data_IF_946102152426
#
_entry.id   IF_946102152426
#
_cell.length_a   1.000
_cell.length_b   1.000
_cell.length_c   1.000
_cell.angle_alpha   90.00
_cell.angle_beta   90.00
_cell.angle_gamma   90.00
#
_symmetry.space_group_name_H-M   'P 1'
#
loop_
_entity.id
_entity.type
_entity.pdbx_description
1 polymer ?
#
# COMPACT_ATOMS: atom_id res chain seq x y z
N UNK A 1 -3.77 -6.76 22.27
CA UNK A 1 -3.24 -6.06 21.44
C UNK A 1 -4.38 -6.37 20.23
N UNK A 2 -4.94 -4.62 19.74
CA UNK A 2 -6.20 -4.70 18.13
C UNK A 2 -5.07 -5.73 17.17
N UNK A 3 -6.50 -6.39 16.27
CA UNK A 3 -5.32 -6.68 14.95
C UNK A 3 -5.07 -5.46 14.33
N UNK A 4 -5.48 -4.71 14.49
CA UNK A 4 -5.45 -3.43 13.55
C UNK A 4 -3.45 -3.13 13.95
N UNK A 5 -3.34 -3.14 14.93
CA UNK A 5 -2.38 -2.51 15.88
C UNK A 5 -1.03 -3.39 15.61
N UNK A 6 -1.81 -4.53 15.57
CA UNK A 6 -0.63 -5.83 14.80
C UNK A 6 0.07 -5.73 13.87
N UNK A 7 -0.68 -5.34 12.57
CA UNK A 7 -0.59 -5.08 11.52
C UNK A 7 0.68 -3.72 11.20
N UNK A 8 -0.40 -2.79 12.01
CA UNK A 8 0.98 -1.61 11.95
C UNK A 8 2.39 -1.95 12.51
N UNK A 9 2.30 -2.29 13.83
CA UNK A 9 3.81 -3.02 14.06
C UNK A 9 4.79 -3.86 13.13
N UNK A 10 3.94 -4.93 12.07
CA UNK A 10 4.60 -5.33 11.63
C UNK A 10 5.26 -5.05 10.39
N UNK A 11 4.05 -4.03 9.92
CA UNK A 11 4.40 -3.12 8.86
C UNK A 11 5.49 -2.19 9.05
N UNK A 12 5.95 -1.75 10.05
CA UNK A 12 6.80 -0.80 10.62
C UNK A 12 7.92 -1.11 10.74
N UNK A 13 8.13 -2.82 11.59
CA UNK A 13 8.89 -3.37 11.18
C UNK A 13 9.91 -3.67 9.91
N UNK A 14 8.63 -4.58 9.17
CA UNK A 14 9.26 -4.64 7.66
C UNK A 14 10.15 -3.24 6.92
N UNK A 15 9.56 -2.14 7.96
CA UNK A 15 10.19 -0.50 6.89
C UNK A 15 11.61 -0.57 7.72
N UNK A 16 11.93 -0.89 9.23
CA UNK A 16 12.87 -0.99 9.80
C UNK A 16 13.88 -2.07 9.42
N UNK A 17 13.25 -3.48 8.98
CA UNK A 17 14.12 -4.48 8.57
C UNK A 17 14.76 -4.16 7.12
N UNK A 18 14.05 -3.52 6.36
CA UNK A 18 14.38 -2.93 4.59
C UNK A 18 15.44 -1.83 4.84
N UNK A 19 15.04 -0.97 5.94
CA UNK A 19 16.00 -0.11 6.13
C UNK A 19 17.52 -0.67 6.80
N UNK A 20 17.46 -1.20 7.57
CA UNK A 20 18.57 -1.83 7.97
C UNK A 20 19.43 -2.54 7.27
N UNK A 21 18.63 -4.16 6.39
CA UNK A 21 19.31 -4.38 5.58
C UNK A 21 19.47 -4.20 4.74
N UNK A 22 19.11 -2.91 3.88
CA UNK A 22 19.79 -2.28 2.40
C UNK A 22 20.56 -1.25 2.73
N UNK A 23 21.52 -1.39 4.09
CA UNK A 23 22.51 -0.48 4.61
C UNK A 23 23.83 -1.61 3.84
N UNK A 24 24.81 -0.66 3.64
CA UNK A 24 26.12 -1.12 2.96
C UNK A 24 27.03 -2.05 3.71
N UNK A 25 26.83 -1.72 5.00
CA UNK A 25 27.44 -2.42 6.41
C UNK A 25 27.10 -3.78 6.59
N UNK A 26 25.54 -4.00 6.31
CA UNK A 26 24.43 -4.76 6.75
C UNK A 26 24.82 -5.75 5.38
N UNK A 27 24.94 -5.08 3.98
CA UNK A 27 25.43 -6.17 2.89
C UNK A 27 26.61 -6.76 3.04
N UNK A 28 27.82 -6.27 3.38
CA UNK A 28 29.05 -6.77 3.98
C UNK A 28 28.67 -8.17 4.71
N UNK A 29 28.01 -7.67 5.65
CA UNK A 29 28.46 -8.94 6.76
C UNK A 29 27.11 -10.06 6.50
N UNK A 30 26.44 -9.73 5.42
CA UNK A 30 25.71 -10.90 5.10
C UNK A 30 26.62 -11.35 3.97
N UNK A 31 26.74 -10.69 3.39
CA UNK A 31 27.94 -11.67 2.13
C UNK A 31 28.76 -12.29 3.07
N UNK A 32 29.25 -11.73 4.21
CA UNK A 32 30.52 -12.56 5.16
C UNK A 32 30.01 -13.16 6.46
N UNK A 33 29.58 -13.76 6.95
CA UNK A 33 28.68 -14.16 8.37
C UNK A 33 29.87 -13.69 9.68
N UNK A 34 31.36 -13.87 8.96
CA UNK A 34 32.16 -13.99 10.02
C UNK A 34 32.31 -12.81 10.76
N UNK A 35 31.85 -11.25 9.65
CA UNK A 35 31.82 -9.91 10.02
C UNK A 35 30.55 -9.63 11.33
N UNK A 36 29.80 -10.48 11.73
CA UNK A 36 28.84 -10.19 12.34
C UNK A 36 29.72 -10.38 13.40
N UNK A 37 30.92 -10.43 13.98
CA UNK A 37 31.64 -10.52 15.22
C UNK A 37 32.31 -8.88 15.38
N UNK A 38 31.92 -8.04 14.28
CA UNK A 38 33.04 -6.87 14.39
C UNK A 38 31.84 -5.63 14.92
N UNK A 39 31.86 -5.45 15.81
CA UNK A 39 31.16 -4.52 16.25
C UNK A 39 30.51 -3.38 15.81
N UNK A 40 31.66 -2.71 14.93
CA UNK A 40 31.29 -0.97 13.92
C UNK A 40 30.73 -1.67 12.33
N UNK A 41 30.92 -2.75 11.96
CA UNK A 41 29.97 -3.39 11.18
C UNK A 41 28.38 -4.17 11.34
N UNK A 42 28.57 -4.52 12.21
CA UNK A 42 27.59 -5.83 12.92
C UNK A 42 26.28 -4.98 13.06
N UNK A 43 26.56 -3.28 13.56
CA UNK A 43 25.22 -2.61 14.42
C UNK A 43 23.77 -2.61 13.40
N UNK A 44 23.80 -2.58 12.33
CA UNK A 44 23.00 -2.48 11.05
C UNK A 44 22.15 -4.01 10.88
N UNK A 45 23.05 -4.78 11.07
CA UNK A 45 22.83 -6.04 10.90
C UNK A 45 22.31 -7.00 11.58
N UNK A 46 22.57 -6.70 12.95
CA UNK A 46 21.80 -6.78 14.37
C UNK A 46 20.23 -6.16 14.37
N UNK A 47 20.25 -5.27 14.02
CA UNK A 47 18.76 -4.66 14.19
C UNK A 47 18.43 -5.44 12.69
N UNK A 48 18.46 -5.59 11.70
CA UNK A 48 17.88 -6.73 10.73
C UNK A 48 17.41 -7.78 11.24
N UNK A 49 18.15 -8.35 11.49
CA UNK A 49 18.54 -10.11 12.60
C UNK A 49 17.31 -9.72 13.61
N UNK A 50 17.20 -8.73 14.48
CA UNK A 50 15.93 -8.91 15.99
C UNK A 50 14.80 -8.78 15.32
N UNK A 51 14.86 -7.61 14.44
CA UNK A 51 13.84 -7.03 13.84
C UNK A 51 13.11 -8.60 13.02
N UNK A 52 13.88 -8.93 11.95
CA UNK A 52 13.14 -9.80 11.15
C UNK A 52 12.76 -11.22 12.35
N UNK A 53 13.62 -11.36 13.47
CA UNK A 53 12.96 -12.60 14.91
C UNK A 53 11.45 -11.64 15.17
N UNK A 54 11.84 -10.72 15.53
CA UNK A 54 10.20 -10.13 16.24
C UNK A 54 9.01 -10.41 14.61
N UNK A 55 9.21 -10.25 13.57
CA UNK A 55 8.29 -10.66 12.51
C UNK A 55 7.89 -11.82 12.17
N UNK A 56 8.90 -12.84 12.53
CA UNK A 56 8.84 -13.80 12.47
C UNK A 56 8.30 -14.85 13.69
N UNK A 57 8.12 -14.20 15.11
CA UNK A 57 7.59 -13.99 15.78
C UNK A 57 6.05 -13.98 16.04
N UNK A 58 5.40 -12.84 15.36
CA UNK A 58 4.45 -12.47 15.09
C UNK A 58 3.50 -14.25 14.21
N UNK A 59 3.95 -14.78 13.50
CA UNK A 59 4.08 -15.97 12.73
C UNK A 59 3.81 -17.01 13.70
N UNK A 60 4.94 -16.99 14.90
CA UNK A 60 4.56 -17.98 15.45
C UNK A 60 3.32 -17.89 16.31
N UNK A 61 2.84 -16.73 16.69
CA UNK A 61 1.59 -16.75 17.40
C UNK A 61 0.57 -16.99 16.97
N UNK A 62 0.44 -16.45 15.68
CA UNK A 62 -1.02 -17.12 14.30
C UNK A 62 -0.70 -18.35 14.43
N UNK A 63 0.07 -19.03 14.54
CA UNK A 63 0.27 -20.56 14.08
C UNK A 63 0.00 -21.35 15.64
N UNK A 64 0.52 -20.68 16.49
CA UNK A 64 -0.60 -21.15 18.28
C UNK A 64 -1.36 -20.97 18.12
N UNK A 65 -1.98 -19.72 17.83
CA UNK A 65 -3.78 -19.71 18.17
C UNK A 65 -4.34 -20.79 16.97
N UNK A 66 -4.25 -21.24 15.50
CA UNK A 66 -4.51 -21.56 14.73
C UNK A 66 -4.57 -23.39 15.81
N UNK A 67 -3.64 -23.57 15.91
CA UNK A 67 -3.23 -24.89 17.04
C UNK A 67 -4.16 -25.35 18.20
N UNK A 68 -4.54 -24.02 18.76
CA UNK A 68 -5.12 -24.19 20.02
C UNK A 68 -6.75 -23.75 19.63
N UNK A 69 -7.12 -23.37 18.41
CA UNK A 69 -8.55 -23.39 18.01
C UNK A 69 -9.19 -24.24 17.21
N UNK A 70 -8.15 -25.27 17.06
CA UNK A 70 -8.80 -26.68 16.05
C UNK A 70 -8.04 -27.84 16.15
N UNK A 71 -8.86 -28.66 15.88
CA UNK A 71 -8.18 -30.20 16.04
C UNK A 71 -8.17 -30.59 14.63
N UNK A 72 -6.66 -30.55 14.29
CA UNK A 72 -6.02 -30.94 12.90
C UNK A 72 -6.07 -32.31 12.65
N UNK A 73 -6.19 -33.27 13.86
CA UNK A 73 -6.42 -34.82 13.93
C UNK A 73 -7.71 -35.38 13.05
N UNK A 74 -8.29 -34.34 12.89
CA UNK A 74 -9.93 -34.69 12.62
C UNK A 74 -9.53 -34.40 10.97
N UNK A 75 -10.48 -34.69 10.19
CA UNK A 75 -10.80 -34.00 8.84
C UNK A 75 -11.27 -32.84 8.28
N UNK A 76 -10.74 -31.50 8.75
CA UNK A 76 -11.06 -30.19 8.89
C UNK A 76 -10.80 -29.69 7.33
N UNK A 77 -11.75 -29.20 6.45
CA UNK A 77 -11.91 -28.53 5.35
C UNK A 77 -11.21 -26.90 6.00
N UNK A 78 -9.68 -26.83 5.36
CA UNK A 78 -9.00 -25.71 5.66
C UNK A 78 -9.72 -24.62 5.01
N UNK A 79 -9.67 -23.32 6.17
CA UNK A 79 -9.95 -22.04 5.72
C UNK A 79 -9.15 -20.67 5.58
N UNK A 80 -7.62 -21.25 5.53
CA UNK A 80 -6.87 -20.62 5.12
C UNK A 80 -5.82 -21.43 4.65
N UNK A 81 -4.26 -20.63 4.40
CA UNK A 81 -3.08 -21.31 4.13
C UNK A 81 -2.50 -22.03 5.28
N UNK A 82 -2.73 -21.97 6.47
CA UNK A 82 -2.12 -21.75 7.97
C UNK A 82 -2.83 -23.31 8.34
N UNK A 83 -4.47 -23.20 8.41
CA UNK A 83 -5.00 -24.43 7.90
C UNK A 83 -4.82 -25.74 7.46
N UNK A 84 -4.34 -25.15 5.62
CA UNK A 84 -4.22 -26.22 4.78
C UNK A 84 -2.22 -26.87 4.72
N UNK A 85 -1.69 -26.36 5.44
CA UNK A 85 -0.46 -26.57 6.23
C UNK A 85 -0.46 -27.53 7.90
N UNK A 86 -1.38 -26.94 8.26
CA UNK A 86 -1.22 -27.76 9.36
C UNK A 86 -2.07 -29.41 8.92
N UNK A 87 -3.51 -29.43 8.26
CA UNK A 87 -4.13 -30.67 7.35
C UNK A 87 -2.77 -31.36 6.80
N UNK A 88 -2.26 -30.54 6.13
CA UNK A 88 -0.97 -31.53 5.07
C UNK A 88 -0.43 -32.32 6.42
N UNK A 89 0.48 -31.22 7.46
CA UNK A 89 1.32 -31.82 8.14
C UNK A 89 0.87 -32.95 9.01
N UNK A 90 -0.33 -33.14 9.18
CA UNK A 90 -1.14 -34.41 10.26
C UNK A 90 -1.25 -35.40 9.30
N UNK A 91 -1.63 -35.31 7.81
CA UNK A 91 -1.58 -36.50 7.02
C UNK A 91 0.16 -37.08 6.79
N UNK A 92 0.85 -36.37 6.56
CA UNK A 92 2.14 -36.73 6.90
C UNK A 92 3.11 -37.68 7.74
N UNK A 93 2.28 -36.60 9.37
CA UNK A 93 2.60 -37.86 10.09
C UNK A 93 1.76 -39.06 10.11
N UNK A 94 0.74 -39.19 9.88
CA UNK A 94 -0.06 -40.41 9.56
C UNK A 94 0.48 -41.40 8.86
N UNK A 95 0.54 -40.72 7.95
CA UNK A 95 0.95 -41.75 6.75
C UNK A 95 2.59 -42.26 6.85
N UNK A 96 3.27 -41.24 7.17
CA UNK A 96 4.75 -41.47 6.68
C UNK A 96 5.40 -41.95 8.42
N UNK A 97 4.78 -41.52 9.47
CA UNK A 97 5.28 -41.54 10.57
C UNK A 97 6.17 -40.10 11.11
N UNK A 98 6.40 -39.53 10.05
CA UNK A 98 6.93 -38.12 10.06
C UNK A 98 6.53 -37.17 10.01
N UNK A 99 6.58 -35.47 10.08
CA UNK A 99 6.42 -34.38 9.39
C UNK A 99 7.17 -33.83 8.38
N UNK A 100 8.38 -34.87 7.86
CA UNK A 100 8.89 -34.40 6.67
C UNK A 100 9.42 -32.48 6.76
N UNK A 101 8.78 -31.91 5.30
CA UNK A 101 9.66 -31.10 5.08
C UNK A 101 8.10 -29.61 6.36
N UNK A 102 7.06 -30.30 6.81
CA UNK A 102 5.94 -29.38 6.88
C UNK A 102 6.40 -28.97 8.63
N UNK A 103 7.44 -29.05 8.81
CA UNK A 103 7.40 -28.04 10.19
C UNK A 103 6.67 -27.37 10.82
N UNK A 104 6.38 -26.84 11.86
CA UNK A 104 5.93 -25.78 12.62
C UNK A 104 7.00 -24.34 12.20
N UNK A 105 8.10 -24.47 12.08
CA UNK A 105 9.08 -23.26 12.01
C UNK A 105 9.11 -23.12 10.59
N UNK A 106 9.05 -24.31 9.52
CA UNK A 106 8.90 -23.83 8.20
C UNK A 106 7.55 -23.50 7.48
N UNK A 107 6.10 -23.51 8.31
CA UNK A 107 5.11 -23.01 8.56
C UNK A 107 5.17 -21.13 8.48
N UNK A 108 6.09 -21.36 9.79
CA UNK A 108 6.52 -19.49 10.37
C UNK A 108 7.04 -18.73 9.21
N UNK A 109 7.75 -19.46 8.50
CA UNK A 109 8.99 -19.12 7.70
C UNK A 109 8.08 -18.69 6.05
N UNK A 110 7.69 -19.52 6.27
CA UNK A 110 6.17 -19.43 4.85
C UNK A 110 5.25 -18.32 4.66
N UNK A 111 4.97 -18.45 5.54
CA UNK A 111 3.60 -17.43 6.33
C UNK A 111 4.74 -15.86 6.24
N UNK A 112 5.79 -15.80 6.57
CA UNK A 112 6.44 -14.52 6.46
C UNK A 112 6.47 -14.21 4.70
N UNK A 113 7.51 -15.44 4.68
CA UNK A 113 7.90 -14.99 2.94
C UNK A 113 6.05 -14.64 1.89
N UNK A 114 5.38 -15.35 2.43
CA UNK A 114 4.52 -14.93 1.39
C UNK A 114 3.61 -13.25 2.23
N UNK A 115 3.66 -12.86 2.94
CA UNK A 115 3.47 -11.58 3.61
C UNK A 115 4.45 -10.82 2.97
N UNK A 116 5.45 -10.73 2.59
CA UNK A 116 6.60 -10.07 3.03
C UNK A 116 6.81 -9.61 1.65
N UNK A 117 6.09 -10.79 0.78
CA UNK A 117 6.61 -11.17 -0.91
C UNK A 117 5.40 -9.87 -1.85
N UNK A 118 4.56 -10.43 -0.79
CA UNK A 118 3.01 -9.70 -1.63
C UNK A 118 2.46 -8.61 -1.50
N UNK A 119 2.56 -8.27 0.46
CA UNK A 119 2.47 -6.62 0.58
C UNK A 119 3.19 -5.56 -0.22
N UNK A 120 4.77 -5.95 0.16
CA UNK A 120 5.66 -4.67 -0.49
C UNK A 120 5.83 -4.41 -2.09
N UNK A 121 5.17 -5.63 -2.37
CA UNK A 121 5.85 -5.33 -4.10
C UNK A 121 4.19 -4.85 -4.35
N UNK A 122 3.19 -5.07 -4.42
CA UNK A 122 1.95 -5.19 -4.75
C UNK A 122 1.23 -3.45 -4.10
N UNK A 123 1.88 -2.98 -3.30
CA UNK A 123 1.42 -1.58 -2.51
C UNK A 123 2.56 -0.63 -3.50
N UNK A 124 3.73 -0.80 -3.39
CA UNK A 124 4.47 -0.28 -4.30
C UNK A 124 4.31 -0.23 -5.85
N UNK A 125 3.61 -1.12 -6.46
CA UNK A 125 3.31 -0.83 -7.49
C UNK A 125 1.85 -0.14 -7.97
N UNK A 126 0.94 -0.31 -6.84
CA UNK A 126 -0.01 0.68 -6.86
C UNK A 126 0.57 2.25 -6.55
N UNK A 127 1.11 2.35 -5.90
CA UNK A 127 2.11 4.01 -5.07
C UNK A 127 2.33 4.44 -7.06
N UNK A 128 3.55 3.22 -7.59
CA UNK A 128 3.71 3.81 -8.94
C UNK A 128 2.79 4.18 -10.30
N UNK A 129 1.63 3.52 -9.71
CA UNK A 129 0.69 3.69 -11.04
C UNK A 129 -0.32 4.62 -10.53
N UNK A 130 -0.30 4.97 -9.24
CA UNK A 130 -0.84 6.53 -9.06
C UNK A 130 -0.42 7.69 -9.65
N UNK A 131 0.96 7.66 -9.26
CA UNK A 131 1.96 8.72 -9.32
C UNK A 131 1.93 8.86 -10.86
N UNK A 132 2.38 7.59 -11.83
CA UNK A 132 1.81 7.97 -13.37
C UNK A 132 1.03 8.64 -13.58
N UNK A 133 -0.13 8.05 -13.20
CA UNK A 133 -1.73 8.89 -13.64
C UNK A 133 -1.38 10.10 -13.19
N UNK A 134 -1.19 10.43 -12.38
CA UNK A 134 -0.52 11.75 -12.00
C UNK A 134 -0.38 12.89 -12.51
N UNK A 135 1.21 12.37 -13.18
CA UNK A 135 1.67 13.27 -14.06
C UNK A 135 1.58 12.77 -15.53
N UNK A 136 0.68 12.20 -15.79
CA UNK A 136 0.41 11.71 -17.23
C UNK A 136 -1.34 11.67 -17.34
N UNK A 137 -1.59 12.37 -17.21
CA UNK A 137 -3.45 12.89 -16.98
C UNK A 137 -3.97 12.24 -17.55
N UNK A 138 -3.86 12.16 -19.45
CA UNK A 138 -4.00 12.24 -20.42
C UNK A 138 -4.05 10.28 -20.37
N UNK A 139 -3.20 9.72 -19.75
CA UNK A 139 -3.81 8.29 -19.63
C UNK A 139 -4.81 7.86 -18.70
N UNK A 140 -4.57 8.96 -17.31
CA UNK A 140 -5.52 8.46 -16.58
C UNK A 140 -6.81 8.91 -17.29
N UNK A 141 -7.29 10.18 -18.06
CA UNK A 141 -8.78 10.47 -18.48
C UNK A 141 -9.17 9.19 -19.55
N UNK A 142 -7.97 8.81 -20.16
CA UNK A 142 -8.53 7.65 -20.87
C UNK A 142 -8.99 6.38 -20.59
N UNK A 143 -8.15 6.04 -19.30
CA UNK A 143 -8.39 4.98 -18.67
C UNK A 143 -9.89 4.97 -17.45
N UNK A 144 -9.91 6.47 -17.33
CA UNK A 144 -11.21 6.45 -16.47
C UNK A 144 -12.18 6.27 -18.14
N UNK A 145 -12.48 7.09 -19.21
CA UNK A 145 -13.17 6.97 -20.14
C UNK A 145 -13.52 5.32 -20.54
N UNK A 146 -12.69 4.31 -20.30
CA UNK A 146 -12.96 3.07 -20.56
C UNK A 146 -14.03 2.75 -19.57
N UNK A 147 -13.55 3.12 -18.71
CA UNK A 147 -14.12 2.46 -17.27
C UNK A 147 -15.62 2.69 -17.39
N UNK A 148 -15.63 4.18 -17.46
CA UNK A 148 -17.38 4.76 -17.52
C UNK A 148 -18.01 4.19 -18.92
N UNK A 149 -17.82 3.77 -20.03
CA UNK A 149 -18.07 3.35 -21.41
C UNK A 149 -18.54 1.76 -21.12
N UNK A 150 -17.56 0.95 -20.21
CA UNK A 150 -17.73 -0.22 -20.57
C UNK A 150 -18.36 -0.71 -18.98
N UNK A 151 -18.37 -0.14 -18.03
CA UNK A 151 -18.95 -0.50 -16.75
C UNK A 151 -19.47 0.45 -16.17
N UNK A 152 -19.48 1.91 -16.28
CA UNK A 152 -19.97 2.98 -15.32
C UNK A 152 -19.86 2.76 -14.04
N UNK A 153 -20.40 3.90 -13.45
CA UNK A 153 -19.87 3.89 -11.72
C UNK A 153 -20.91 3.41 -10.70
N UNK A 154 -21.70 2.57 -11.55
CA UNK A 154 -23.00 2.22 -10.67
C UNK A 154 -23.32 0.79 -9.26
N UNK A 155 -21.57 -0.15 -9.20
CA UNK A 155 -21.11 -1.14 -9.09
C UNK A 155 -19.66 -1.17 -8.90
N UNK A 156 -19.15 -1.75 -7.66
CA UNK A 156 -17.66 -2.24 -7.96
C UNK A 156 -17.35 -3.35 -9.12
N UNK A 157 -15.79 -3.10 -9.39
CA UNK A 157 -15.11 -3.57 -10.68
C UNK A 157 -14.78 -4.87 -10.48
N UNK A 158 -15.48 -5.88 -10.83
CA UNK A 158 -14.83 -7.48 -10.10
C UNK A 158 -13.69 -8.04 -11.56
N UNK A 159 -12.87 -8.94 -11.11
CA UNK A 159 -11.99 -9.66 -11.51
C UNK A 159 -12.43 -10.03 -13.14
N UNK A 160 -13.68 -10.47 -13.39
CA UNK A 160 -14.57 -11.37 -14.40
C UNK A 160 -14.84 -9.92 -15.38
N UNK A 161 -14.80 -8.71 -14.91
CA UNK A 161 -14.78 -7.79 -15.81
C UNK A 161 -13.23 -7.26 -16.92
N UNK A 162 -12.57 -7.98 -15.98
CA UNK A 162 -10.71 -7.31 -16.23
C UNK A 162 -10.35 -7.85 -18.26
N UNK A 163 -11.09 -8.48 -18.76
CA UNK A 163 -10.90 -9.25 -20.18
C UNK A 163 -11.87 -8.28 -21.26
N UNK A 164 -12.57 -7.23 -20.58
CA UNK A 164 -12.78 -6.13 -21.44
C UNK A 164 -12.61 -4.80 -21.36
N UNK A 165 -11.75 -4.40 -20.28
CA UNK A 165 -10.83 -3.58 -20.07
C UNK A 165 -9.31 -3.92 -20.73
N UNK A 166 -8.91 -3.40 -21.80
CA UNK A 166 -7.56 -3.69 -22.47
C UNK A 166 -6.75 -2.49 -22.02
N UNK A 167 -7.71 -0.80 -21.81
CA UNK A 167 -6.15 -0.01 -21.58
C UNK A 167 -6.55 0.11 -20.31
N UNK A 168 -7.39 -0.28 -19.20
CA UNK A 168 -6.67 -0.69 -17.62
C UNK A 168 -5.71 -1.19 -17.90
N UNK A 169 -5.89 -2.90 -18.40
CA UNK A 169 -4.39 -3.35 -18.23
C UNK A 169 -3.44 -3.51 -18.48
N UNK A 170 -3.24 -2.05 -20.21
CA UNK A 170 -2.19 -1.35 -20.28
C UNK A 170 -1.52 -0.37 -19.88
N UNK A 171 -1.90 0.54 -18.60
CA UNK A 171 -1.93 1.23 -17.54
C UNK A 171 -1.12 0.28 -16.79
N UNK A 172 -1.32 -1.01 -16.18
CA UNK A 172 -0.91 -1.74 -15.36
C UNK A 172 0.37 -1.93 -15.81
N UNK A 173 0.85 -2.76 -16.52
CA UNK A 173 1.49 -3.36 -17.74
C UNK A 173 2.72 -2.54 -18.17
N UNK A 174 2.25 -1.06 -18.20
CA UNK A 174 3.52 0.08 -18.28
C UNK A 174 3.67 0.57 -16.84
N UNK A 175 2.96 0.81 -16.04
CA UNK A 175 3.11 0.94 -14.56
C UNK A 175 4.64 -0.34 -13.64
N UNK A 176 4.29 -1.84 -14.61
CA UNK A 176 5.19 -2.30 -13.86
C UNK A 176 6.37 -2.23 -14.15
N UNK A 177 6.41 -2.33 -16.00
CA UNK A 177 7.46 -1.71 -16.65
C UNK A 177 8.19 -0.68 -16.22
N UNK A 178 7.46 0.70 -16.16
CA UNK A 178 8.35 1.91 -15.70
C UNK A 178 8.47 1.61 -14.09
N UNK A 179 7.93 1.38 -13.27
CA UNK A 179 8.29 1.24 -12.11
C UNK A 179 9.22 0.90 -11.67
N UNK A 180 9.49 -0.97 -12.32
CA UNK A 180 10.53 -1.94 -12.22
C UNK A 180 10.91 -2.28 -10.45
N UNK A 181 9.98 -2.59 -9.91
CA UNK A 181 10.24 -2.34 -8.85
C UNK A 181 11.11 -3.61 -8.06
N UNK A 182 11.46 -4.85 -8.82
CA UNK A 182 12.53 -5.33 -8.70
C UNK A 182 13.65 -5.78 -9.75
N UNK A 183 13.99 -4.15 -9.84
CA UNK A 183 14.57 -4.12 -10.99
C UNK A 183 15.87 -5.30 -11.21
N UNK A 184 16.47 -5.53 -10.36
CA UNK A 184 17.50 -7.24 -9.88
C UNK A 184 16.93 -7.73 -9.23
N UNK A 185 16.45 -8.91 -9.97
CA UNK A 185 15.65 -9.85 -9.72
C UNK A 185 16.48 -10.79 -8.49
N UNK A 186 16.15 -11.50 -7.57
CA UNK A 186 16.30 -12.07 -6.41
C UNK A 186 17.83 -12.80 -7.03
N UNK A 187 18.91 -13.44 -6.00
CA UNK A 187 20.09 -14.08 -6.75
C UNK A 187 19.99 -15.30 -6.86
N UNK A 188 20.20 -16.07 -7.85
CA UNK A 188 20.34 -17.70 -8.03
C UNK A 188 21.49 -18.25 -8.21
N UNK A 189 21.55 -19.43 -8.08
CA UNK A 189 23.31 -20.52 -7.83
C UNK A 189 22.56 -21.12 -9.21
N UNK A 190 23.76 -21.59 -9.76
CA UNK A 190 24.32 -23.35 -10.80
C UNK A 190 23.89 -24.07 -10.30
N UNK A 191 23.15 -25.32 -10.37
CA UNK A 191 23.15 -26.12 -9.59
C UNK A 191 23.84 -27.28 -10.59
N UNK A 192 24.63 -26.81 -11.54
CA UNK A 192 25.28 -27.94 -11.91
C UNK A 192 26.38 -27.10 -13.33
N UNK A 193 27.53 -28.09 -12.72
CA UNK A 193 28.38 -27.21 -14.36
C UNK A 193 27.44 -26.79 -15.40
N UNK A 194 27.41 -25.97 -16.21
CA UNK A 194 26.86 -25.43 -17.64
C UNK A 194 27.70 -24.55 -18.45
N UNK A 195 27.36 -24.63 -20.11
CA UNK A 195 28.51 -23.93 -20.56
C UNK A 195 26.85 -22.78 -21.59
N UNK A 196 27.07 -21.92 -21.29
CA UNK A 196 25.96 -20.43 -21.60
C UNK A 196 26.46 -19.59 -23.06
N UNK A 197 26.04 -19.17 -23.79
CA UNK A 197 26.92 -17.82 -24.99
C UNK A 197 28.29 -18.85 -24.77
N UNK A 198 28.95 -19.78 -24.94
CA UNK A 198 30.50 -19.90 -24.62
C UNK A 198 31.28 -19.72 -23.81
N UNK A 199 30.02 -19.55 -22.17
CA UNK A 199 30.90 -19.27 -21.16
C UNK A 199 30.50 -20.13 -20.15
N UNK A 200 31.69 -21.21 -19.61
CA UNK A 200 31.16 -22.00 -18.70
C UNK A 200 31.34 -21.61 -17.12
N UNK A 201 29.99 -21.86 -16.69
CA UNK A 201 29.59 -21.55 -15.35
C UNK A 201 29.66 -23.16 -14.62
N UNK A 202 30.73 -22.70 -13.39
CA UNK A 202 30.75 -24.05 -12.24
C UNK A 202 29.60 -23.93 -11.75
N UNK A 203 29.45 -25.20 -10.82
CA UNK A 203 28.04 -25.30 -9.80
C UNK A 203 28.58 -24.71 -8.65
N UNK A 204 27.43 -23.54 -8.32
CA UNK A 204 27.18 -22.60 -7.41
C UNK A 204 27.23 -21.48 -7.59
N UNK A 205 28.16 -21.09 -8.76
CA UNK A 205 28.26 -19.55 -9.17
C UNK A 205 26.81 -19.10 -8.91
N UNK A 206 27.03 -17.89 -8.58
CA UNK A 206 26.02 -16.96 -8.16
C UNK A 206 25.13 -16.25 -9.25
N UNK A 207 24.67 -16.40 -9.71
CA UNK A 207 23.81 -15.29 -10.78
C UNK A 207 22.83 -14.38 -10.68
N UNK A 208 22.70 -13.20 -10.80
CA UNK A 208 21.33 -12.06 -10.58
C UNK A 208 21.41 -11.56 -11.99
N UNK A 209 19.85 -12.24 -11.79
CA UNK A 209 19.34 -11.63 -12.86
C UNK A 209 18.60 -10.32 -12.96
N UNK A 210 18.92 -9.62 -14.12
CA UNK A 210 18.96 -8.22 -14.30
C UNK A 210 17.77 -7.54 -15.24
N UNK A 211 17.08 -7.69 -14.23
CA UNK A 211 15.24 -7.72 -15.47
C UNK A 211 15.03 -6.38 -16.12
N UNK A 212 15.77 -5.29 -15.55
CA UNK A 212 15.81 -3.74 -15.65
C UNK A 212 16.12 -3.62 -17.34
N UNK A 213 17.78 -4.20 -17.69
CA UNK A 213 18.12 -4.51 -18.67
C UNK A 213 17.22 -4.50 -19.70
N UNK A 214 16.00 -5.47 -20.09
CA UNK A 214 15.41 -6.12 -20.75
C UNK A 214 14.67 -4.66 -20.91
N UNK A 215 14.09 -4.74 -19.64
CA UNK A 215 12.40 -3.99 -19.29
C UNK A 215 12.93 -2.41 -20.23
N UNK A 216 14.49 -1.82 -20.65
CA UNK A 216 14.79 -0.64 -20.52
C UNK A 216 15.70 -0.26 -21.95
N UNK A 217 15.13 -1.81 -22.46
CA UNK A 217 15.86 -1.94 -23.89
C UNK A 217 15.09 -0.99 -25.08
N UNK A 218 15.43 -0.30 -25.52
CA UNK A 218 14.58 0.53 -26.42
C UNK A 218 14.48 -0.31 -27.95
N UNK A 219 15.22 -1.35 -28.34
CA UNK A 219 14.66 -2.16 -29.12
C UNK A 219 13.23 -3.08 -28.83
N UNK A 220 13.22 -2.91 -27.87
CA UNK A 220 12.03 -3.86 -27.28
C UNK A 220 10.87 -3.12 -26.69
N UNK A 221 11.10 -1.74 -26.23
CA UNK A 221 10.25 -0.91 -25.42
C UNK A 221 11.17 0.49 -26.11
N UNK A 222 10.38 0.71 -27.17
CA UNK A 222 10.52 2.42 -27.78
C UNK A 222 10.64 3.28 -27.10
N UNK A 223 11.52 4.38 -26.44
CA UNK A 223 11.11 5.67 -26.11
C UNK A 223 10.96 5.15 -24.52
N UNK A 224 11.82 4.28 -23.78
CA UNK A 224 11.77 3.13 -22.56
C UNK A 224 11.76 3.75 -21.54
N UNK A 225 12.33 5.44 -21.67
CA UNK A 225 11.95 6.32 -20.31
C UNK A 225 10.31 7.23 -20.46
N UNK A 226 9.35 7.15 -21.19
CA UNK A 226 8.25 7.48 -21.43
C UNK A 226 7.35 6.83 -21.18
N UNK A 227 6.45 7.29 -20.14
CA UNK A 227 5.29 6.69 -19.77
C UNK A 227 4.58 6.24 -21.01
N UNK A 228 3.75 5.14 -21.31
CA UNK A 228 3.28 5.38 -22.61
C UNK A 228 2.23 3.21 -22.76
N UNK A 229 0.94 3.55 -22.21
CA UNK A 229 -0.02 2.46 -22.20
C UNK A 229 -0.48 1.92 -23.37
N UNK A 230 -0.51 3.16 -24.40
CA UNK A 230 -0.53 2.87 -25.60
C UNK A 230 0.20 1.46 -26.57
N UNK A 231 1.06 1.08 -26.09
CA UNK A 231 2.22 0.25 -26.26
C UNK A 231 1.91 -0.44 -26.49
N UNK A 232 1.00 -1.46 -25.48
CA UNK A 232 0.51 -2.85 -25.18
C UNK A 232 -0.85 -2.68 -25.90
N UNK A 233 -1.48 -1.60 -26.86
CA UNK A 233 -3.01 -1.77 -27.66
C UNK A 233 -2.22 -2.10 -29.00
N UNK A 234 -3.36 -2.67 -29.69
CA UNK A 234 -2.81 -3.08 -31.50
C UNK A 234 -3.91 -2.23 -31.84
N UNK A 235 -3.93 -2.27 -32.87
CA UNK A 235 -4.15 -1.53 -33.72
C UNK A 235 -6.06 -1.90 -34.09
N UNK A 236 -6.59 -2.94 -33.43
CA UNK A 236 -7.88 -3.34 -32.92
C UNK A 236 -8.36 -3.20 -31.52
N UNK A 237 -7.59 -1.80 -30.77
CA UNK A 237 -7.78 -1.87 -29.32
C UNK A 237 -7.77 -2.74 -28.33
N UNK A 238 -7.31 -3.97 -28.86
CA UNK A 238 -7.00 -4.76 -27.73
C UNK A 238 -5.62 -5.24 -27.14
N UNK A 239 -5.42 -6.11 -25.94
CA UNK A 239 -4.48 -5.67 -25.22
C UNK A 239 -3.52 -6.43 -25.99
N UNK A 240 -1.99 -6.28 -26.53
CA UNK A 240 -1.41 -6.94 -26.83
C UNK A 240 -0.02 -7.63 -25.89
N UNK A 241 -0.08 -9.01 -25.83
CA UNK A 241 1.08 -9.63 -25.28
C UNK A 241 2.47 -9.23 -25.56
N UNK A 242 3.54 -9.23 -24.40
CA UNK A 242 4.62 -8.72 -24.89
C UNK A 242 5.63 -9.64 -24.03
N UNK A 243 6.07 -10.64 -24.78
CA UNK A 243 6.83 -11.90 -23.89
C UNK A 243 8.01 -11.34 -22.98
N UNK A 244 8.52 -10.07 -23.46
CA UNK A 244 9.93 -9.64 -22.72
C UNK A 244 9.35 -8.79 -21.72
N UNK A 245 8.06 -8.26 -21.02
CA UNK A 245 7.79 -7.64 -20.00
C UNK A 245 7.64 -8.71 -18.82
N UNK A 246 8.49 -8.77 -17.90
CA UNK A 246 8.68 -9.87 -17.23
C UNK A 246 8.93 -9.68 -15.78
N UNK A 247 7.79 -8.60 -15.33
CA UNK A 247 7.55 -8.38 -14.01
C UNK A 247 7.67 -8.88 -12.89
N UNK A 248 7.55 -10.50 -13.26
CA UNK A 248 7.57 -11.56 -12.17
C UNK A 248 8.69 -12.49 -12.35
N UNK A 249 9.31 -12.18 -13.28
CA UNK A 249 10.63 -13.61 -13.65
C UNK A 249 9.94 -14.25 -14.70
N UNK A 250 10.87 -15.25 -14.62
CA UNK A 250 10.06 -16.08 -15.41
C UNK A 250 10.81 -18.12 -14.83
N UNK A 251 10.82 -18.94 -15.19
CA UNK A 251 11.22 -20.30 -15.34
C UNK A 251 10.89 -20.79 -13.93
N UNK A 252 11.35 -22.19 -13.41
CA UNK A 252 11.28 -22.93 -12.15
C UNK A 252 11.05 -21.91 -11.09
N UNK A 253 11.68 -20.48 -10.80
CA UNK A 253 11.35 -19.67 -10.23
C UNK A 253 10.64 -18.48 -10.17
N UNK A 254 9.83 -18.56 -11.16
CA UNK A 254 8.83 -17.34 -11.27
C UNK A 254 7.72 -17.09 -10.11
N UNK A 255 7.79 -15.63 -9.66
CA UNK A 255 6.76 -15.13 -8.77
C UNK A 255 5.48 -16.12 -8.50
N UNK A 256 5.64 -16.76 -7.39
CA UNK A 256 4.65 -17.82 -6.84
C UNK A 256 3.14 -16.92 -6.70
N UNK A 257 3.44 -15.61 -6.50
CA UNK A 257 2.14 -14.69 -6.34
C UNK A 257 1.68 -14.02 -7.68
N UNK A 258 1.70 -14.12 -8.61
CA UNK A 258 1.73 -13.41 -10.01
C UNK A 258 0.29 -13.59 -10.36
N UNK A 259 -0.80 -14.56 -10.67
CA UNK A 259 -1.68 -14.83 -10.08
C UNK A 259 -2.58 -13.60 -9.44
N UNK A 260 -2.24 -13.81 -7.89
CA UNK A 260 -3.07 -12.62 -7.07
C UNK A 260 -2.48 -11.87 -7.04
N UNK A 261 -1.54 -11.30 -7.63
CA UNK A 261 -1.09 -9.86 -7.73
C UNK A 261 -1.76 -9.00 -9.10
N UNK A 262 -1.75 -9.87 -10.19
CA UNK A 262 -2.33 -9.43 -10.91
C UNK A 262 -3.86 -8.91 -10.63
N UNK A 263 -4.35 -9.81 -10.26
CA UNK A 263 -6.02 -9.57 -9.98
C UNK A 263 -5.78 -8.34 -8.83
N UNK A 264 -5.00 -7.87 -8.00
CA UNK A 264 -5.11 -7.03 -7.36
C UNK A 264 -4.53 -5.85 -7.57
N UNK A 265 -3.84 -5.55 -8.45
CA UNK A 265 -3.22 -4.50 -8.70
C UNK A 265 -4.49 -4.09 -10.12
N UNK A 266 -5.33 -4.79 -10.84
CA UNK A 266 -6.75 -4.91 -11.50
C UNK A 266 -7.40 -3.99 -10.62
N UNK A 267 -7.81 -4.87 -9.56
CA UNK A 267 -8.58 -4.14 -8.86
C UNK A 267 -8.41 -3.20 -8.14
N UNK A 268 -7.46 -3.02 -7.87
CA UNK A 268 -7.06 -1.62 -6.97
C UNK A 268 -7.52 -0.55 -7.88
N UNK A 269 -6.47 -0.48 -9.07
CA UNK A 269 -6.71 0.60 -10.41
C UNK A 269 -7.62 0.59 -10.76
N UNK A 270 -8.66 -0.25 -11.14
CA UNK A 270 -9.47 -0.21 -11.70
C UNK A 270 -10.45 0.41 -10.66
N UNK A 271 -10.96 0.21 -9.83
CA UNK A 271 -12.03 0.50 -8.46
C UNK A 271 -11.37 2.09 -8.45
N UNK A 272 -10.40 2.39 -7.54
CA UNK A 272 -9.81 3.45 -7.08
C UNK A 272 -9.90 4.74 -8.51
N UNK A 273 -9.93 4.49 -9.48
CA UNK A 273 -9.92 5.31 -10.78
C UNK A 273 -11.17 5.30 -11.33
N UNK A 274 -11.95 4.48 -10.96
CA UNK A 274 -13.15 4.58 -11.57
C UNK A 274 -14.23 5.27 -10.30
N UNK A 275 -13.85 5.58 -9.23
CA UNK A 275 -14.51 6.80 -8.29
C UNK A 275 -13.72 7.95 -8.07
N UNK A 276 -12.58 8.02 -8.19
CA UNK A 276 -11.49 9.17 -7.80
C UNK A 276 -10.94 9.49 -8.70
N UNK A 277 -11.04 11.09 -9.13
CA UNK A 277 -9.83 11.70 -10.26
C UNK A 277 -8.59 11.72 -9.25
N UNK A 278 -7.45 11.65 -9.80
CA UNK A 278 -5.91 11.85 -8.94
C UNK A 278 -5.74 12.98 -9.38
N UNK A 279 -5.37 13.97 -8.34
CA UNK A 279 -4.36 15.28 -9.22
C UNK A 279 -3.23 15.44 -8.44
N UNK A 280 -1.86 16.17 -8.87
CA UNK A 280 -0.98 16.68 -7.85
C UNK A 280 -1.54 17.23 -6.90
N UNK A 281 -0.47 17.07 -6.09
CA UNK A 281 -0.85 18.20 -4.46
C UNK A 281 -0.18 19.39 -4.77
N UNK A 282 0.50 19.90 -3.78
CA UNK A 282 1.59 21.55 -3.85
C UNK A 282 3.00 21.00 -4.53
N UNK A 283 2.91 19.62 -4.65
CA UNK A 283 4.54 19.56 -5.01
C UNK A 283 3.86 17.45 -5.80
N UNK A 284 3.95 17.86 -7.20
CA UNK A 284 3.73 16.48 -7.61
C UNK A 284 4.92 15.30 -7.49
N UNK A 285 4.57 13.97 -7.38
CA UNK A 285 5.27 13.12 -7.24
C UNK A 285 6.39 12.94 -8.32
N UNK A 286 7.50 12.35 -7.10
CA UNK A 286 8.87 12.17 -7.77
C UNK A 286 8.72 10.99 -8.68
N UNK A 287 9.44 11.15 -9.86
CA UNK A 287 9.68 9.68 -10.67
C UNK A 287 11.38 9.02 -10.17
N UNK A 288 12.08 9.68 -9.20
CA UNK A 288 12.97 9.44 -9.06
C UNK A 288 12.93 8.02 -8.02
N UNK A 289 14.19 6.89 -8.36
CA UNK A 289 13.46 5.90 -7.36
C UNK A 289 14.87 5.60 -6.80
N UNK A 290 14.41 5.63 -5.30
CA UNK A 290 14.99 5.41 -4.44
C UNK A 290 15.57 3.55 -4.36
N UNK A 291 16.71 2.90 -4.22
CA UNK A 291 17.04 1.95 -4.54
C UNK A 291 16.91 1.36 -2.98
N UNK A 292 16.57 -0.34 -2.61
CA UNK A 292 16.29 -0.77 -2.07
C UNK A 292 15.88 -2.44 -2.57
N UNK A 293 15.18 -3.22 -1.43
CA UNK A 293 14.34 -4.62 -1.72
C UNK A 293 13.59 -4.45 -2.92
N UNK A 294 12.76 -3.02 -2.93
CA UNK A 294 11.97 -2.46 -4.35
C UNK A 294 12.31 -1.42 -4.29
N UNK A 295 12.25 -0.73 -5.82
CA UNK A 295 12.55 0.13 -6.05
C UNK A 295 11.11 1.27 -5.58
N UNK A 296 11.53 2.29 -4.87
CA UNK A 296 9.82 2.52 -4.32
C UNK A 296 10.48 4.37 -4.89
N UNK A 297 9.25 5.26 -4.48
CA UNK A 297 9.21 6.79 -5.06
C UNK A 297 10.06 7.48 -4.17
N UNK A 298 11.29 8.09 -4.67
CA UNK A 298 11.90 8.79 -3.50
C UNK A 298 10.94 10.23 -3.09
N UNK A 299 11.54 9.73 -1.89
CA UNK A 299 10.30 10.82 -0.68
C UNK A 299 10.79 11.63 -0.29
N UNK A 300 10.49 12.97 -0.84
CA UNK A 300 11.32 14.15 -0.07
C UNK A 300 9.84 14.70 0.63
N UNK A 301 10.12 14.48 1.94
CA UNK A 301 9.51 14.94 2.86
C UNK A 301 7.89 14.42 3.23
N UNK A 302 8.04 13.14 3.50
CA UNK A 302 6.66 12.38 4.31
C UNK A 302 6.17 13.50 4.96
N UNK A 303 6.35 14.22 6.25
CA UNK A 303 6.49 15.08 7.25
C UNK A 303 5.39 16.33 6.99
N UNK A 304 5.39 16.94 6.02
CA UNK A 304 4.61 18.32 5.78
C UNK A 304 4.18 18.01 4.32
N UNK A 305 3.84 17.58 3.19
CA UNK A 305 3.28 17.58 2.02
C UNK A 305 2.21 17.04 1.34
N UNK A 306 1.37 16.12 1.51
CA UNK A 306 1.08 15.03 1.41
C UNK A 306 -0.91 15.78 1.95
N UNK A 307 -1.14 16.40 0.71
CA UNK A 307 -2.66 16.65 0.51
C UNK A 307 -2.38 16.33 -0.81
N UNK A 308 -2.82 14.72 -1.21
CA UNK A 308 -3.76 14.54 -2.78
C UNK A 308 -5.24 15.72 -2.40
N UNK A 309 -5.02 16.23 -3.62
CA UNK A 309 -6.75 16.61 -3.91
C UNK A 309 -7.08 15.46 -3.84
N UNK A 310 -8.10 14.46 -3.78
CA UNK A 310 -9.10 13.84 -4.47
C UNK A 310 -10.51 14.54 -4.58
N UNK A 311 -10.53 14.81 -5.71
CA UNK A 311 -11.65 15.33 -6.53
C UNK A 311 -12.35 14.12 -6.77
N UNK A 312 -13.43 14.08 -5.46
CA UNK A 312 -14.84 13.10 -5.64
C UNK A 312 -15.49 13.57 -6.77
N UNK A 313 -15.95 13.26 -7.60
CA UNK A 313 -16.71 13.53 -9.04
C UNK A 313 -18.30 12.87 -8.13
N UNK A 314 -18.79 13.15 -8.17
CA UNK A 314 -20.20 13.26 -7.68
C UNK A 314 -20.72 11.27 -7.45
N UNK A 315 -20.29 10.63 -6.28
CA UNK A 315 -20.96 9.44 -6.24
C UNK A 315 -22.17 9.04 -6.08
N UNK A 316 -22.63 8.11 -6.37
CA UNK A 316 -23.93 7.78 -6.01
C UNK A 316 -24.09 7.18 -4.71
N UNK A 317 -24.38 7.47 -3.72
CA UNK A 317 -24.10 7.21 -1.85
C UNK A 317 -24.58 5.71 -1.85
N UNK A 318 -25.27 4.77 -2.64
CA UNK A 318 -25.98 3.78 -2.42
C UNK A 318 -24.57 2.24 -3.22
N UNK A 319 -23.63 2.76 -3.89
CA UNK A 319 -22.40 2.10 -4.25
C UNK A 319 -21.15 1.72 -2.94
N UNK A 320 -21.33 2.75 -2.43
CA UNK A 320 -19.99 2.71 -1.38
C UNK A 320 -20.71 2.39 -0.06
N UNK A 321 -22.17 2.16 0.17
CA UNK A 321 -23.01 1.87 1.29
C UNK A 321 -22.82 -0.11 1.10
N UNK A 322 -22.83 -0.66 -0.55
CA UNK A 322 -22.73 -1.98 -0.12
C UNK A 322 -21.37 -2.25 -0.50
N UNK A 323 -20.38 -1.55 -1.26
CA UNK A 323 -18.58 -1.82 -0.77
C UNK A 323 -18.88 -1.99 0.50
N UNK A 324 -19.15 -1.40 1.27
CA UNK A 324 -19.20 -1.24 2.57
C UNK A 324 -19.77 -2.15 3.38
N UNK A 325 -20.98 -3.10 2.73
CA UNK A 325 -21.29 -4.05 3.42
C UNK A 325 -20.61 -5.50 3.24
N UNK A 326 -20.33 -5.75 1.68
CA UNK A 326 -19.74 -7.36 1.65
C UNK A 326 -18.48 -7.32 1.93
N UNK A 327 -17.73 -6.08 1.86
CA UNK A 327 -16.24 -6.18 2.56
C UNK A 327 -15.90 -6.20 4.12
N UNK A 328 -16.73 -5.76 4.70
CA UNK A 328 -16.65 -4.78 5.78
C UNK A 328 -17.69 -5.83 7.31
N UNK A 329 -18.16 -7.21 6.87
CA UNK A 329 -18.59 -8.41 7.63
C UNK A 329 -17.20 -8.89 8.27
N UNK A 330 -16.08 -8.64 8.71
CA UNK A 330 -15.37 -8.93 9.91
C UNK A 330 -14.38 -8.18 10.08
N UNK A 331 -14.11 -6.94 9.26
CA UNK A 331 -12.70 -6.11 10.03
C UNK A 331 -12.97 -4.79 10.58
N UNK A 332 -13.77 -3.80 10.50
CA UNK A 332 -14.59 -2.53 10.56
C UNK A 332 -15.45 -1.95 10.91
N UNK A 333 -15.90 -2.75 12.30
CA UNK A 333 -16.77 -2.60 12.80
C UNK A 333 -16.97 -1.59 13.68
N UNK A 334 -15.42 -0.75 14.26
CA UNK A 334 -15.19 0.01 15.46
C UNK A 334 -15.61 1.97 14.92
N UNK A 335 -15.94 1.60 13.72
CA UNK A 335 -15.69 3.27 13.11
C UNK A 335 -17.22 4.35 13.47
N UNK A 336 -18.24 3.35 13.47
CA UNK A 336 -19.38 4.14 12.90
C UNK A 336 -20.45 4.00 14.15
N UNK A 337 -20.49 4.86 15.06
CA UNK A 337 -21.52 5.56 15.68
C UNK A 337 -22.89 6.40 14.57
N UNK A 338 -23.99 6.09 14.52
CA UNK A 338 -24.79 7.18 13.45
C UNK A 338 -25.76 7.66 14.78
N UNK A 339 -25.69 9.19 14.96
CA UNK A 339 -26.72 9.61 15.04
C UNK A 339 -27.93 10.59 14.38
N UNK A 340 -28.91 9.95 14.52
CA UNK A 340 -29.94 10.65 13.48
C UNK A 340 -30.38 12.12 14.02
N UNK A 341 -30.37 13.40 13.51
CA UNK A 341 -31.29 14.29 13.56
C UNK A 341 -31.39 14.70 11.50
N UNK A 342 -32.50 15.51 11.88
CA UNK A 342 -33.21 15.59 10.57
C UNK A 342 -32.10 16.27 9.22
N UNK A 343 -31.92 15.45 8.83
CA UNK A 343 -31.66 16.18 6.76
C UNK A 343 -30.04 16.35 6.68
N UNK A 344 -29.18 16.18 7.39
CA UNK A 344 -27.56 16.34 6.72
C UNK A 344 -27.26 15.41 8.07
N UNK A 345 -25.69 14.80 7.69
CA UNK A 345 -25.05 13.21 8.37
C UNK A 345 -23.88 14.07 8.12
N UNK A 346 -23.65 14.58 9.38
CA UNK A 346 -22.17 14.85 9.74
C UNK A 346 -21.35 13.62 10.70
N UNK A 347 -19.96 13.10 10.07
CA UNK A 347 -19.29 12.36 10.38
C UNK A 347 -18.25 13.03 11.29
N UNK A 348 -18.40 12.32 12.92
CA UNK A 348 -17.66 13.00 13.76
C UNK A 348 -16.65 11.90 13.86
N UNK A 349 -15.32 12.12 13.26
CA UNK A 349 -13.55 10.91 13.61
C UNK A 349 -13.54 11.64 15.18
N UNK A 350 -12.81 10.23 15.55
CA UNK A 350 -11.91 10.17 17.12
C UNK A 350 -10.88 11.07 16.53
N UNK A 351 -10.06 11.39 17.02
CA UNK A 351 -8.87 12.36 17.08
C UNK A 351 -7.57 11.78 16.65
N UNK A 352 -7.07 11.56 15.99
CA UNK A 352 -6.03 11.71 14.82
C UNK A 352 -5.28 12.92 14.00
N UNK A 353 -4.50 13.10 14.11
CA UNK A 353 -4.12 14.39 13.09
C UNK A 353 -4.22 14.85 11.84
N UNK A 354 -5.11 14.78 11.09
CA UNK A 354 -4.85 14.91 9.43
C UNK A 354 -5.62 15.74 9.13
N UNK A 355 -5.31 17.24 8.05
CA UNK A 355 -5.84 18.30 8.01
C UNK A 355 -7.18 17.18 6.90
N UNK A 356 -7.87 18.04 7.12
CA UNK A 356 -9.18 18.29 6.16
C UNK A 356 -9.31 19.28 5.82
N UNK A 357 -9.30 19.74 4.41
CA UNK A 357 -9.15 21.09 3.45
C UNK A 357 -10.47 20.70 2.20
N UNK A 358 -11.70 21.75 3.03
CA UNK A 358 -12.60 21.56 1.26
C UNK A 358 -12.58 22.91 1.05
N UNK A 359 -12.82 22.48 -0.39
CA UNK A 359 -12.69 23.89 -1.45
C UNK A 359 -14.25 23.96 -1.67
N UNK A 360 -14.91 25.06 -1.55
CA UNK A 360 -15.91 25.62 -1.99
C UNK A 360 -16.38 26.57 -3.24
N UNK A 361 -17.11 25.86 -4.68
CA UNK A 361 -16.75 26.51 -5.52
C UNK A 361 -17.07 28.32 -5.83
N UNK A 362 -16.90 28.58 -6.68
CA UNK A 362 -16.68 29.86 -7.27
C UNK A 362 -18.41 30.45 -6.68
N UNK A 363 -17.88 31.80 -6.00
CA UNK A 363 -19.38 33.20 -5.79
C UNK A 363 -18.81 33.89 -6.60
N UNK A 364 -19.03 34.46 -7.37
CA UNK A 364 -18.83 35.92 -7.90
C UNK A 364 -18.74 37.43 -7.02
N UNK A 365 -19.57 36.96 -6.04
CA UNK A 365 -19.96 38.28 -4.52
C UNK A 365 -19.22 38.16 -3.60
N UNK A 366 -18.31 37.20 -3.33
CA UNK A 366 -17.48 37.63 -2.10
C UNK A 366 -15.95 37.12 -2.05
N UNK A 367 -15.01 37.88 -1.79
CA UNK A 367 -13.48 38.04 -1.39
C UNK A 367 -12.64 36.95 -1.02
N UNK A 368 -13.40 36.71 0.24
CA UNK A 368 -12.88 36.27 1.27
C UNK A 368 -12.25 34.68 1.79
N UNK A 369 -11.05 34.22 1.54
CA UNK A 369 -11.22 32.83 1.79
C UNK A 369 -10.82 32.66 3.52
N UNK A 370 -11.12 31.48 4.21
CA UNK A 370 -10.89 31.21 5.20
C UNK A 370 -10.06 30.15 5.41
N UNK A 371 -9.27 29.54 6.18
CA UNK A 371 -8.92 28.77 6.90
C UNK A 371 -8.87 28.27 8.19
N UNK A 372 -9.00 27.40 8.61
CA UNK A 372 -9.12 26.65 10.27
C UNK A 372 -7.87 25.99 10.38
N UNK A 373 -7.32 26.22 11.63
CA UNK A 373 -5.80 25.77 11.80
C UNK A 373 -5.74 25.57 13.51
N UNK A 374 -6.46 24.63 13.78
CA UNK A 374 -6.04 24.29 15.46
C UNK A 374 -4.83 23.29 15.99
N UNK A 375 -4.27 24.40 16.92
CA UNK A 375 -2.85 24.07 17.50
C UNK A 375 -3.47 23.26 19.29
N UNK A 376 -2.18 22.26 19.12
CA UNK A 376 -2.69 21.67 20.61
C UNK A 376 -1.96 21.66 21.62
N UNK A 377 -2.87 21.72 22.98
CA UNK A 377 -2.10 22.21 24.39
C UNK A 377 -2.64 20.99 25.43
N UNK A 378 -1.53 20.44 26.05
CA UNK A 378 -1.13 19.27 26.82
C UNK A 378 -2.00 19.39 28.12
N UNK A 379 -2.70 18.49 28.43
CA UNK A 379 -3.31 18.06 29.62
C UNK A 379 -3.26 18.45 31.01
N UNK A 380 -4.99 19.05 31.60
CA UNK A 380 -5.10 19.18 32.83
C UNK A 380 -6.30 18.19 33.25
N UNK A 381 -6.20 17.86 34.51
CA UNK A 381 -6.64 16.65 35.17
C UNK A 381 -8.58 16.97 35.53
N UNK A 382 -8.85 18.12 34.98
CA UNK A 382 -9.95 18.46 35.96
C UNK A 382 -11.53 19.12 34.98
N UNK A 383 -11.59 18.50 33.09
CA UNK A 383 -12.64 18.51 32.75
C UNK A 383 -12.99 17.53 31.62
N UNK A 384 -14.12 16.43 32.01
CA UNK A 384 -14.67 15.68 30.95
C UNK A 384 -15.98 16.29 29.98
N UNK A 385 -15.28 17.13 29.22
CA UNK A 385 -16.13 16.92 27.81
C UNK A 385 -15.04 18.26 27.22
N UNK A 386 -14.64 18.15 25.48
CA UNK A 386 -13.75 19.04 25.27
C UNK A 386 -14.40 19.37 23.69
N UNK A 387 -15.23 20.56 23.51
CA UNK A 387 -15.25 21.07 22.66
C UNK A 387 -16.25 22.09 23.29
N UNK A 388 -15.26 24.07 23.72
CA UNK A 388 -16.50 24.57 23.74
C UNK A 388 -15.88 25.72 22.27
N UNK A 389 -17.19 25.91 21.70
CA UNK A 389 -17.42 26.80 20.79
C UNK A 389 -18.49 27.20 21.64
N UNK A 390 -17.41 28.88 22.23
CA UNK A 390 -18.29 29.59 22.57
C UNK A 390 -19.24 30.72 21.90
N UNK A 391 -20.30 30.76 21.34
CA UNK A 391 -21.05 32.12 20.83
C UNK A 391 -21.67 33.30 21.68
N UNK A 392 -20.55 34.02 21.13
CA UNK A 392 -21.16 35.29 21.37
C UNK A 392 -23.01 36.35 20.57
N UNK A 393 -23.21 36.96 20.78
CA UNK A 393 -24.52 37.32 20.28
C UNK A 393 -23.40 39.24 20.05
N UNK A 394 -23.43 39.39 18.49
CA UNK A 394 -23.60 41.01 18.33
C UNK A 394 -24.62 41.46 17.97
N UNK A 395 -24.98 42.40 18.24
CA UNK A 395 -26.47 43.09 18.34
C UNK A 395 -26.19 43.61 16.54
N UNK A 396 -28.05 44.11 16.03
CA UNK A 396 -27.83 43.90 15.20
C UNK A 396 -28.19 45.07 14.09
N UNK A 397 -27.75 44.75 12.75
CA UNK A 397 -27.22 45.26 11.55
C UNK A 397 -28.18 45.06 10.38
N UNK A 398 -29.11 46.27 9.36
CA UNK A 398 -30.17 45.78 8.48
C UNK A 398 -29.65 45.46 7.39
N UNK A 399 -28.24 45.28 6.59
CA UNK A 399 -28.17 44.73 5.61
C UNK A 399 -27.03 43.39 5.61
N UNK A 400 -27.21 42.07 6.37
CA UNK A 400 -25.96 41.56 6.17
C UNK A 400 -26.82 40.03 6.69
N UNK A 401 -27.80 39.30 6.16
CA UNK A 401 -28.47 37.79 6.93
C UNK A 401 -27.84 36.67 7.40
N UNK A 402 -25.91 36.64 7.25
CA UNK A 402 -25.00 35.58 7.69
C UNK A 402 -23.62 36.25 8.17
N UNK A 403 -23.66 35.86 9.76
CA UNK A 403 -22.95 36.83 10.56
C UNK A 403 -21.62 35.67 11.06
N UNK A 404 -20.37 35.51 10.55
CA UNK A 404 -19.47 34.88 11.19
C UNK A 404 -18.50 35.24 10.67
N UNK A 405 -17.53 35.77 11.78
CA UNK A 405 -16.16 36.96 11.35
C UNK A 405 -15.34 36.44 12.75
N UNK A 406 -14.15 36.34 12.36
CA UNK A 406 -13.53 35.69 13.82
C UNK A 406 -11.91 36.62 13.73
N UNK A 407 -11.79 37.42 15.13
CA UNK A 407 -10.85 38.28 15.13
C UNK A 407 -9.73 37.39 15.87
N UNK A 408 -8.52 37.68 15.57
CA UNK A 408 -7.35 37.10 16.78
C UNK A 408 -7.05 38.26 17.35
N UNK A 409 -6.74 38.33 18.93
CA UNK A 409 -5.48 38.99 19.51
C UNK A 409 -4.31 37.57 20.69
N UNK A 410 -3.51 38.53 20.36
CA UNK A 410 -2.34 37.86 21.69
C UNK A 410 -2.82 38.66 22.46
N UNK A 411 -2.55 38.09 23.84
CA UNK A 411 -2.70 38.43 24.91
C UNK A 411 -1.22 37.55 25.86
N UNK A 412 -0.52 38.88 26.22
CA UNK A 412 1.04 37.95 26.98
C UNK A 412 0.24 37.90 28.56
N UNK A 413 0.89 36.52 29.30
CA UNK A 413 1.21 36.13 30.55
C UNK A 413 0.48 37.41 31.70
N UNK A 414 0.00 36.68 32.46
CA UNK A 414 -0.51 37.28 33.80
C UNK A 414 -1.42 35.89 34.69
N UNK A 415 -0.30 36.01 35.82
CA UNK A 415 -1.33 35.34 37.24
C UNK A 415 -1.80 35.80 37.92
N UNK A 416 -3.34 35.41 37.98
CA UNK A 416 -4.41 35.51 39.12
C UNK A 416 -5.87 35.43 38.59
N UNK A 417 -6.68 35.47 39.39
CA UNK A 417 -8.48 35.03 39.20
C UNK A 417 -8.10 33.15 39.22
N UNK A 418 -8.85 32.92 40.08
CA UNK A 418 -9.58 32.58 41.42
C UNK A 418 -10.98 33.24 41.35
N UNK A 419 -11.74 32.02 42.02
CA UNK A 419 -12.97 32.49 42.58
C UNK A 419 -14.31 31.88 41.32
N UNK A 420 -14.82 31.19 41.15
CA UNK A 420 -16.29 30.40 41.23
C UNK A 420 -16.19 29.18 40.63
#
# INVERSE_FOLDING_TARGET
>A
MDTEDEFYRLKDCSKEATRAVGTATAGLVFMNPYLMKVPVLNAEARIGVDVTKEMISYFDRQVEKHLKENDYTQDLEPTDFLDAFLVEREKQVRSNGSEGHFSLNELSNVCFDIWSAGQETTSETITWTIAYLILYPEAQEKLQTELDTVIGSNRIIRNSDRPDLPYTNAVIMESQRCGNIVSQNIPRAVTEDITLDGFSYKKGTVVLPQISVLLQDPKIFPEPEKFNPDRFIDQNGKLRQVEELIPFSIGKRICLGEGLARMELFLFTANLFNQYKFSAGKVPPSLKKESGASSKIEDRDLRQNYCAFIEVTAINFNVFRQASRDVLSQQVAAALTFLKFDGAIFAQVAPSPRCLLAYVPFSPWCPLRLCALFDYVPSSAMCPLRLCALFASVPSSPMCPLRLGALFALVPSSPRCLFA
#
